data_IF_229079006018
#
_entry.id   IF_229079006018
#
_cell.length_a   1.000
_cell.length_b   1.000
_cell.length_c   1.000
_cell.angle_alpha   90.00
_cell.angle_beta   90.00
_cell.angle_gamma   90.00
#
_symmetry.space_group_name_H-M   'P 1'
#
loop_
_entity.id
_entity.type
_entity.pdbx_description
1 polymer ?
#
# COMPACT_ATOMS: atom_id res chain seq x y z
N UNK A 1 -25.88 -16.54 11.05
CA UNK A 1 -24.88 -15.92 11.46
C UNK A 1 -23.31 -16.30 10.61
N UNK A 2 -23.01 -17.32 10.42
CA UNK A 2 -21.93 -17.99 10.16
C UNK A 2 -21.51 -17.94 9.06
N UNK A 3 -22.22 -18.00 8.20
CA UNK A 3 -22.50 -17.99 6.40
C UNK A 3 -22.43 -16.79 5.77
N UNK A 4 -23.22 -15.73 6.83
CA UNK A 4 -23.21 -14.23 6.15
C UNK A 4 -21.76 -13.79 6.53
N UNK A 5 -21.44 -14.21 7.42
CA UNK A 5 -19.67 -14.01 7.75
C UNK A 5 -18.91 -13.74 6.84
N UNK A 6 -18.48 -15.37 6.28
CA UNK A 6 -18.09 -15.80 5.38
C UNK A 6 -18.51 -15.06 4.01
N UNK A 7 -19.55 -15.05 3.61
CA UNK A 7 -19.69 -13.91 2.32
C UNK A 7 -19.34 -12.70 1.85
N UNK A 8 -19.46 -11.95 3.62
CA UNK A 8 -18.73 -10.66 3.47
C UNK A 8 -17.53 -10.33 3.51
N UNK A 9 -16.60 -11.33 4.05
CA UNK A 9 -15.40 -11.87 3.76
C UNK A 9 -14.80 -12.37 3.04
N UNK A 10 -15.35 -12.71 2.34
CA UNK A 10 -14.93 -13.18 0.22
C UNK A 10 -15.22 -12.05 -0.51
N UNK A 11 -16.30 -11.44 -0.04
CA UNK A 11 -16.46 -10.06 -1.10
C UNK A 11 -15.74 -9.09 -0.70
N UNK A 12 -15.16 -8.77 0.36
CA UNK A 12 -14.35 -7.72 0.88
C UNK A 12 -12.96 -8.40 0.64
N UNK A 13 -12.15 -9.88 0.75
CA UNK A 13 -11.06 -10.07 0.04
C UNK A 13 -11.32 -9.88 -1.79
N UNK A 14 -12.61 -10.08 -2.79
CA UNK A 14 -12.19 -10.03 -4.24
C UNK A 14 -12.09 -8.74 -4.30
N UNK A 15 -12.97 -7.84 -3.33
CA UNK A 15 -12.67 -6.29 -3.71
C UNK A 15 -11.28 -5.61 -3.49
N UNK A 16 -10.81 -6.29 -2.00
CA UNK A 16 -9.21 -6.02 -2.19
C UNK A 16 -8.27 -6.02 -3.40
N UNK A 17 -8.88 -7.37 -4.10
CA UNK A 17 -7.66 -8.15 -4.82
C UNK A 17 -8.08 -6.62 -6.03
N UNK A 18 -8.83 -6.62 -6.57
CA UNK A 18 -9.82 -5.28 -7.66
C UNK A 18 -8.72 -4.36 -7.33
N UNK A 19 -9.01 -3.42 -5.72
CA UNK A 19 -8.58 -2.06 -5.80
C UNK A 19 -7.05 -2.53 -6.13
N UNK A 20 -6.10 -3.60 -5.41
CA UNK A 20 -4.89 -3.64 -5.41
C UNK A 20 -4.52 -3.77 -6.89
N UNK A 21 -5.15 -4.04 -7.76
CA UNK A 21 -5.16 -4.57 -9.65
C UNK A 21 -5.32 -2.39 -9.91
N UNK A 22 -6.38 -2.43 -9.48
CA UNK A 22 -6.70 -0.40 -10.16
C UNK A 22 -5.45 -0.12 -9.15
N UNK A 23 -5.10 -0.03 -8.50
CA UNK A 23 -3.86 0.93 -7.87
C UNK A 23 -2.62 0.27 -8.44
N UNK A 24 -2.26 -0.70 -8.22
CA UNK A 24 -1.00 -0.76 -9.14
C UNK A 24 -1.23 -0.21 -10.75
N UNK A 25 -2.53 -0.47 -10.88
CA UNK A 25 -2.57 0.38 -13.16
C UNK A 25 -2.43 1.33 -12.91
N UNK A 26 -2.94 2.62 -11.86
CA UNK A 26 -2.53 3.80 -11.75
C UNK A 26 -0.98 4.15 -11.51
N UNK A 27 -0.68 3.60 -10.55
CA UNK A 27 1.09 4.11 -10.29
C UNK A 27 1.39 3.68 -11.76
N UNK A 28 1.32 2.58 -12.47
CA UNK A 28 1.84 2.21 -13.46
C UNK A 28 1.58 3.56 -14.66
N UNK A 29 0.46 3.71 -15.07
CA UNK A 29 0.24 5.36 -15.74
C UNK A 29 0.46 6.30 -15.44
N UNK A 30 0.99 6.95 -13.99
CA UNK A 30 2.03 7.64 -13.57
C UNK A 30 3.33 7.86 -13.81
N UNK A 31 3.68 6.47 -14.53
CA UNK A 31 5.08 6.22 -14.39
C UNK A 31 5.86 5.51 -13.37
N UNK A 32 5.17 4.64 -12.41
CA UNK A 32 5.84 3.99 -11.68
C UNK A 32 5.93 2.26 -12.05
N UNK A 33 7.17 1.62 -11.93
CA UNK A 33 7.78 0.60 -11.98
C UNK A 33 6.95 -0.44 -10.35
N UNK A 34 6.09 -1.29 -10.92
CA UNK A 34 5.47 -1.95 -9.57
C UNK A 34 7.09 -3.34 -9.42
N UNK A 35 7.79 -2.85 -8.59
CA UNK A 35 8.77 -4.14 -8.26
C UNK A 35 7.75 -5.29 -7.49
N UNK A 36 7.25 -4.92 -6.58
CA UNK A 36 6.79 -6.26 -5.96
C UNK A 36 4.85 -5.76 -5.39
N UNK A 37 3.91 -6.93 -5.22
CA UNK A 37 2.87 -6.91 -4.83
C UNK A 37 2.17 -7.80 -3.80
N UNK A 38 1.96 -7.54 -2.86
CA UNK A 38 1.39 -7.85 -1.50
C UNK A 38 2.71 -8.64 -0.74
N UNK A 39 3.52 -7.89 -0.50
CA UNK A 39 5.06 -8.45 0.53
C UNK A 39 4.48 -8.72 1.50
N UNK A 40 5.06 -9.81 1.94
CA UNK A 40 4.27 -10.51 3.47
C UNK A 40 5.68 -10.73 3.98
N UNK A 41 5.96 -10.15 5.22
CA UNK A 41 7.20 -10.75 6.06
C UNK A 41 6.42 -11.25 7.50
N UNK A 42 7.36 -11.80 8.38
CA UNK A 42 7.17 -12.01 9.50
C UNK A 42 6.32 -11.10 10.49
N UNK A 43 6.22 -9.53 10.83
CA UNK A 43 6.11 -8.93 11.48
C UNK A 43 5.38 -7.82 10.73
N UNK A 44 5.14 -7.80 9.13
CA UNK A 44 4.27 -6.76 8.73
C UNK A 44 3.75 -7.31 6.86
N UNK A 45 3.28 -6.43 6.14
CA UNK A 45 2.81 -6.39 4.94
C UNK A 45 2.92 -5.47 4.45
N UNK A 46 3.31 -5.28 3.26
CA UNK A 46 3.42 -4.02 2.23
C UNK A 46 2.34 -4.64 0.96
N UNK A 47 1.02 -4.09 0.56
CA UNK A 47 0.19 -4.44 -0.86
C UNK A 47 1.20 -4.01 -2.02
N UNK A 48 2.00 -2.68 -2.21
CA UNK A 48 2.60 -2.49 -3.03
C UNK A 48 3.78 -1.98 -2.69
N UNK A 49 4.93 -2.28 -3.74
CA UNK A 49 6.16 -1.51 -3.68
C UNK A 49 6.38 -1.51 -5.30
N UNK A 50 6.31 0.11 -5.23
CA UNK A 50 6.97 0.99 -6.52
C UNK A 50 7.87 1.34 -6.67
N UNK A 51 8.94 1.92 -7.95
CA UNK A 51 10.21 2.61 -7.96
C UNK A 51 9.43 3.74 -8.66
N UNK A 52 10.40 4.63 -9.10
CA UNK A 52 10.57 6.11 -9.69
C UNK A 52 11.16 6.80 -10.02
N UNK A 53 11.85 6.75 -10.42
CA UNK A 53 13.53 7.30 -10.46
C UNK A 53 14.63 6.89 -9.35
N UNK A 54 14.60 7.96 -8.48
CA UNK A 54 15.31 7.43 -6.72
C UNK A 54 14.40 7.21 -5.76
N UNK A 55 13.36 6.78 -6.06
CA UNK A 55 12.23 6.99 -5.40
C UNK A 55 11.70 5.15 -4.85
N UNK A 56 11.83 4.86 -3.92
CA UNK A 56 11.54 3.44 -3.51
C UNK A 56 10.14 4.04 -2.75
N UNK A 57 8.57 3.55 -3.12
CA UNK A 57 7.25 3.92 -2.01
C UNK A 57 6.78 2.25 -1.81
N UNK A 58 6.66 2.39 -0.82
CA UNK A 58 5.63 1.51 0.20
C UNK A 58 4.67 1.70 0.22
N UNK A 59 3.99 1.38 -0.51
CA UNK A 59 2.64 1.88 -0.80
C UNK A 59 0.96 0.69 0.08
N UNK A 60 0.25 1.38 0.78
CA UNK A 60 -0.71 0.62 1.50
C UNK A 60 -2.04 1.22 0.60
N UNK A 61 -2.92 0.22 0.09
CA UNK A 61 -4.13 -0.03 -0.68
C UNK A 61 -5.41 0.19 0.07
N UNK A 62 -5.98 1.55 0.09
CA UNK A 62 -7.36 1.19 1.24
C UNK A 62 -8.58 1.69 0.06
N UNK A 63 -9.62 0.25 -0.02
CA UNK A 63 -10.44 0.26 -0.26
C UNK A 63 -11.45 1.19 0.45
N UNK A 64 -12.21 2.05 0.12
CA UNK A 64 -13.74 2.79 0.78
C UNK A 64 -14.27 3.17 0.00
N UNK A 65 -15.55 2.96 0.79
CA UNK A 65 -17.21 3.12 0.49
C UNK A 65 -17.20 4.92 -0.05
N UNK A 66 -16.33 5.52 0.94
CA UNK A 66 -16.50 7.52 0.41
C UNK A 66 -15.01 8.07 0.66
N UNK A 67 -14.80 8.82 0.48
CA UNK A 67 -13.84 10.18 -0.07
C UNK A 67 -13.43 10.21 1.51
N UNK A 68 -14.56 10.78 2.32
CA UNK A 68 -14.58 11.04 4.06
C UNK A 68 -13.43 10.14 4.47
N UNK A 69 -14.34 9.06 4.49
CA UNK A 69 -13.83 7.75 4.67
C UNK A 69 -12.19 7.41 4.89
N UNK A 70 -11.99 7.76 3.65
CA UNK A 70 -10.37 7.73 2.80
C UNK A 70 -9.30 8.89 3.55
N UNK A 71 -9.27 9.60 4.20
CA UNK A 71 -8.81 10.70 5.06
C UNK A 71 -8.71 10.02 6.11
N UNK A 72 -9.13 9.33 6.67
CA UNK A 72 -8.70 8.95 8.21
C UNK A 72 -7.19 8.15 7.92
N UNK A 73 -6.24 9.04 8.80
CA UNK A 73 -4.83 8.75 9.12
C UNK A 73 -4.40 7.40 9.21
N UNK A 74 -3.27 6.90 8.66
CA UNK A 74 -2.91 5.27 8.64
C UNK A 74 -2.69 5.67 10.35
N UNK A 75 -3.22 4.31 10.79
CA UNK A 75 -3.69 3.96 12.16
C UNK A 75 -1.85 4.03 12.82
N UNK A 76 -1.33 4.18 13.68
CA UNK A 76 0.30 3.82 14.02
C UNK A 76 0.02 2.25 13.85
N UNK A 77 -0.72 1.49 14.06
CA UNK A 77 -0.47 0.12 14.24
C UNK A 77 -0.34 -0.25 12.42
N UNK A 78 -0.71 0.26 11.56
CA UNK A 78 -0.42 -0.18 10.13
C UNK A 78 0.47 0.48 9.74
N UNK A 79 1.15 1.94 10.07
CA UNK A 79 2.17 2.33 10.05
C UNK A 79 3.64 1.40 9.80
N UNK A 80 3.63 1.15 11.27
CA UNK A 80 4.55 0.41 12.14
C UNK A 80 4.87 -1.27 11.44
N UNK A 81 3.50 -1.75 10.48
CA UNK A 81 3.26 -3.44 10.24
C UNK A 81 4.40 -3.16 9.00
N UNK A 82 3.65 -1.72 7.73
CA UNK A 82 4.63 -1.56 6.65
C UNK A 82 5.60 -1.15 6.76
N UNK A 83 6.20 -0.36 7.76
CA UNK A 83 7.82 -0.32 8.05
C UNK A 83 8.66 -0.96 8.01
N UNK A 84 8.11 -2.38 9.33
CA UNK A 84 8.80 -3.36 9.67
C UNK A 84 8.99 -3.90 8.44
N UNK A 85 8.21 -4.28 7.30
CA UNK A 85 8.32 -5.29 6.02
C UNK A 85 8.75 -4.22 5.03
N UNK A 86 8.99 -3.08 5.24
CA UNK A 86 9.78 -2.33 4.87
C UNK A 86 11.63 -2.70 4.81
N UNK A 87 11.48 -1.95 5.88
CA UNK A 87 13.09 -3.01 6.41
C UNK A 87 13.60 -3.99 5.77
N UNK A 88 12.45 -4.92 6.21
CA UNK A 88 12.92 -6.40 6.02
C UNK A 88 13.11 -6.54 4.43
N UNK A 89 11.95 -5.66 3.83
CA UNK A 89 12.50 -6.18 1.93
C UNK A 89 13.88 -5.22 1.91
N UNK A 90 13.99 -4.02 2.47
CA UNK A 90 15.26 -3.18 1.78
C UNK A 90 16.83 -4.36 2.28
N UNK A 91 16.50 -5.26 3.46
CA UNK A 91 17.60 -6.24 4.02
C UNK A 91 17.84 -7.24 2.76
N UNK A 92 16.70 -7.30 1.62
CA UNK A 92 16.56 -8.44 0.56
C UNK A 92 17.49 -7.95 -0.34
N UNK A 93 17.38 -6.53 -0.55
CA UNK A 93 16.92 -5.66 -1.75
C UNK A 93 18.48 -4.27 -1.38
N UNK A 94 19.68 -4.94 -0.89
CA UNK A 94 20.54 -3.48 -0.71
C UNK A 94 20.24 -1.81 -1.59
N UNK A 95 20.80 -2.77 -2.97
CA UNK A 95 20.78 -1.01 -3.70
C UNK A 95 19.40 -0.17 -4.08
N UNK A 96 17.80 -0.85 -2.95
CA UNK A 96 17.07 0.25 -3.09
C UNK A 96 17.22 0.82 -1.81
N UNK A 97 18.31 0.52 -0.37
CA UNK A 97 18.55 1.50 0.33
C UNK A 97 18.81 2.90 0.57
N UNK A 98 19.29 2.57 -0.17
CA UNK A 98 20.58 4.33 -0.83
C UNK A 98 19.25 4.97 -1.46
N UNK A 99 18.15 4.50 -2.09
CA UNK A 99 17.23 5.60 -2.90
C UNK A 99 16.19 6.49 -1.85
N UNK A 100 15.57 7.23 -1.90
CA UNK A 100 14.26 7.99 -1.28
C UNK A 100 13.43 7.16 -1.05
N UNK A 101 13.20 6.55 0.02
CA UNK A 101 11.95 5.74 0.49
C UNK A 101 11.23 6.72 0.81
N UNK A 102 9.66 6.12 0.47
CA UNK A 102 8.73 7.03 0.72
C UNK A 102 7.24 5.91 1.13
N UNK A 103 6.57 6.71 1.72
CA UNK A 103 5.53 5.35 2.57
C UNK A 103 4.28 6.46 2.08
N UNK A 104 3.57 5.57 0.87
CA UNK A 104 2.40 6.16 0.36
C UNK A 104 0.86 5.64 0.49
N UNK A 105 -0.11 5.95 0.21
CA UNK A 105 -1.63 5.43 -0.08
C UNK A 105 -2.13 5.60 -1.24
N UNK A 106 -2.99 4.68 -1.55
CA UNK A 106 -3.61 4.51 -2.57
C UNK A 106 -5.22 3.89 -2.33
N UNK A 107 -5.76 5.32 -2.34
CA UNK A 107 -7.49 5.56 -2.04
C UNK A 107 -8.41 5.09 -3.33
N UNK A 108 -8.55 3.82 -2.81
CA UNK A 108 -9.70 3.23 -4.45
C UNK A 108 -11.15 3.16 -3.88
N UNK A 109 -11.91 4.30 -4.46
CA UNK A 109 -13.44 4.65 -4.22
C UNK A 109 -14.10 4.16 -5.46
N UNK A 110 -15.06 3.67 -5.27
CA UNK A 110 -15.95 3.29 -6.23
C UNK A 110 -16.91 4.51 -7.65
N UNK A 111 -16.72 3.87 -8.56
CA UNK A 111 -16.80 4.76 -9.88
C UNK A 111 -15.71 5.80 -9.91
N UNK A 112 -14.48 6.22 -9.61
CA UNK A 112 -13.60 6.88 -9.33
C UNK A 112 -12.35 6.71 -9.69
N UNK A 113 -11.02 7.17 -10.08
CA UNK A 113 -10.14 7.13 -10.14
C UNK A 113 -9.29 6.84 -9.12
N UNK A 114 -8.36 6.05 -9.00
CA UNK A 114 -7.15 5.57 -7.69
C UNK A 114 -6.77 7.05 -7.30
N UNK A 115 -7.08 7.82 -6.61
CA UNK A 115 -6.44 9.04 -5.59
C UNK A 115 -4.81 8.08 -5.36
N UNK A 116 -3.37 8.88 -5.19
CA UNK A 116 -2.47 8.43 -4.80
C UNK A 116 -2.08 9.50 -4.02
N UNK A 117 -1.97 9.73 -2.60
CA UNK A 117 -1.55 10.03 -1.52
C UNK A 117 -0.08 9.98 -1.37
N UNK A 118 0.60 10.67 -2.02
CA UNK A 118 2.27 10.47 -1.43
C UNK A 118 2.79 10.86 -0.16
N UNK A 119 3.61 10.61 0.24
CA UNK A 119 4.44 10.80 1.83
C UNK A 119 3.32 10.50 2.63
N UNK A 120 2.54 9.71 2.55
CA UNK A 120 1.29 9.61 3.93
C UNK A 120 1.39 9.76 5.58
N UNK A 121 3.20 9.31 5.46
CA UNK A 121 3.69 9.60 6.69
C UNK A 121 4.86 9.18 6.65
N UNK A 122 5.63 9.48 7.25
CA UNK A 122 7.07 9.41 7.51
C UNK A 122 7.68 8.60 8.94
N UNK A 123 8.57 7.27 8.95
CA UNK A 123 8.81 6.94 9.93
C UNK A 123 10.18 7.53 10.43
N UNK A 124 10.29 8.03 11.74
CA UNK A 124 11.15 9.03 12.52
C UNK A 124 12.56 7.70 12.15
N UNK A 125 13.76 8.23 11.23
CA UNK A 125 14.67 7.32 11.93
C UNK A 125 14.71 6.72 10.10
N UNK A 126 13.88 6.50 9.15
CA UNK A 126 14.58 5.81 8.14
C UNK A 126 15.30 7.24 7.11
N UNK A 127 16.60 7.30 7.22
CA UNK A 127 17.41 8.70 6.45
C UNK A 127 18.28 7.66 6.19
#
# INVERSE_FOLDING_TARGET
MKRQRQDKRRKAYRLGHLAESLAALSLRLRGWRILERRFKASTGEVDLIAERGDVVAFVEVKARRTRSAALEAVTPTARNRIIRAAQIYLLHHPHLAAQTLRFDLVLVVPFRWPEHVMDAFRPDGLA
#
